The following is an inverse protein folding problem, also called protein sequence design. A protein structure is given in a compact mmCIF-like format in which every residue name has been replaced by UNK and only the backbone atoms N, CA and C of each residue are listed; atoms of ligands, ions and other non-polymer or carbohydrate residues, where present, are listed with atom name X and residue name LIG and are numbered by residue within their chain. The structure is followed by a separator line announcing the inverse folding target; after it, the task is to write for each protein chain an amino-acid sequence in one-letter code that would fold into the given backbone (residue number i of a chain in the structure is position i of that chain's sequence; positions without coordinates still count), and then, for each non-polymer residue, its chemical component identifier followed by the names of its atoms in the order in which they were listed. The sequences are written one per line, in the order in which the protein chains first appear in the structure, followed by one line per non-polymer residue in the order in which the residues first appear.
data_IF_936678365950
#
_entry.id   IF_936678365950
#
_cell.length_a   1.000
_cell.length_b   1.000
_cell.length_c   1.000
_cell.angle_alpha   90.00
_cell.angle_beta   90.00
_cell.angle_gamma   90.00
#
_symmetry.space_group_name_H-M   'P 1'
#
loop_
_entity.id
_entity.type
_entity.pdbx_description
1 polymer ?
#
# COMPACT_ATOMS: atom_id res chain seq x y z
N UNK A 1 55.64 35.91 -32.96
CA UNK A 1 54.31 35.70 -32.55
C UNK A 1 53.36 36.22 -31.52
N UNK A 2 52.39 36.92 -31.99
CA UNK A 2 50.60 36.92 -30.73
C UNK A 2 49.40 36.69 -31.80
N UNK A 3 49.12 35.50 -31.03
CA UNK A 3 48.08 35.25 -31.49
C UNK A 3 46.73 35.46 -30.76
N UNK A 4 45.95 36.17 -31.68
CA UNK A 4 44.87 36.77 -31.24
C UNK A 4 43.73 36.49 -30.98
N UNK A 5 43.35 35.49 -29.86
CA UNK A 5 41.89 35.08 -29.43
C UNK A 5 40.69 35.70 -29.16
N UNK A 6 39.80 35.94 -30.51
CA UNK A 6 38.79 36.18 -30.75
C UNK A 6 37.50 35.64 -29.93
N UNK A 7 37.46 36.15 -29.07
CA UNK A 7 36.04 36.12 -27.75
C UNK A 7 34.82 36.74 -28.92
N UNK A 8 34.48 35.70 -29.46
CA UNK A 8 33.32 36.31 -30.13
C UNK A 8 31.75 36.02 -29.43
N UNK A 9 31.53 37.74 -29.65
CA UNK A 9 30.35 37.94 -28.37
C UNK A 9 29.60 38.01 -29.25
N UNK A 10 27.98 36.59 -28.26
CA UNK A 10 26.71 35.91 -28.77
C UNK A 10 26.59 37.11 -29.26
N UNK A 11 25.38 37.68 -30.42
CA UNK A 11 24.90 38.58 -30.87
C UNK A 11 23.64 38.52 -29.31
N UNK A 12 23.15 39.81 -29.30
CA UNK A 12 21.70 39.95 -28.28
C UNK A 12 20.40 39.02 -28.43
N UNK A 13 20.56 38.60 -29.96
CA UNK A 13 19.28 38.13 -30.06
C UNK A 13 19.44 36.48 -29.95
N UNK A 14 20.73 35.97 -30.09
CA UNK A 14 20.99 34.42 -29.24
C UNK A 14 20.72 34.70 -28.18
N UNK A 15 20.93 35.43 -27.27
CA UNK A 15 20.95 35.39 -25.90
C UNK A 15 19.35 35.55 -25.40
N UNK A 16 18.60 36.73 -26.38
CA UNK A 16 17.23 36.31 -26.38
C UNK A 16 15.99 35.08 -26.91
N UNK A 17 16.62 34.83 -27.79
CA UNK A 17 15.73 33.32 -27.64
C UNK A 17 16.22 32.18 -26.80
N UNK A 18 17.08 32.24 -27.04
CA UNK A 18 18.10 30.79 -25.66
C UNK A 18 16.98 31.36 -24.01
N UNK A 19 16.98 32.35 -23.62
CA UNK A 19 16.57 33.02 -22.52
C UNK A 19 14.88 32.30 -23.02
N UNK A 20 14.25 33.05 -23.91
CA UNK A 20 12.34 32.70 -24.49
C UNK A 20 12.59 31.01 -24.68
N UNK A 21 13.50 30.09 -25.37
CA UNK A 21 13.30 28.96 -25.30
C UNK A 21 13.26 28.13 -23.97
N UNK A 22 14.46 28.48 -22.75
CA UNK A 22 14.50 27.84 -21.91
C UNK A 22 13.14 28.13 -21.08
N UNK A 23 12.45 29.02 -20.86
CA UNK A 23 11.42 29.83 -20.29
C UNK A 23 10.09 28.64 -20.64
N UNK A 24 9.62 28.32 -22.15
CA UNK A 24 9.27 27.85 -23.00
C UNK A 24 9.42 26.48 -22.45
N UNK A 25 10.70 25.85 -22.31
CA UNK A 25 10.54 24.50 -21.95
C UNK A 25 10.83 24.30 -20.46
N UNK A 26 10.43 25.18 -19.27
CA UNK A 26 10.16 25.30 -18.24
C UNK A 26 8.71 25.72 -18.14
N UNK A 27 7.71 25.92 -18.82
CA UNK A 27 6.21 26.01 -18.38
C UNK A 27 6.29 24.98 -19.32
N UNK A 28 5.95 24.46 -20.15
CA UNK A 28 5.87 23.02 -20.63
C UNK A 28 6.56 22.04 -19.89
N UNK A 29 7.46 21.78 -18.86
CA UNK A 29 8.01 20.91 -17.87
C UNK A 29 7.38 20.69 -16.66
N UNK A 30 7.09 22.55 -16.43
CA UNK A 30 6.08 22.20 -15.43
C UNK A 30 4.45 21.89 -15.53
N UNK A 31 4.00 22.24 -16.74
CA UNK A 31 2.86 21.75 -17.46
C UNK A 31 2.21 20.78 -17.43
N UNK A 32 3.20 19.87 -17.77
CA UNK A 32 3.56 18.64 -17.79
C UNK A 32 3.64 17.44 -16.47
N UNK A 33 4.53 18.54 -15.39
CA UNK A 33 4.37 18.12 -13.88
C UNK A 33 3.50 18.48 -13.19
N UNK A 34 2.51 19.47 -13.96
CA UNK A 34 1.32 19.82 -12.98
C UNK A 34 0.23 18.61 -13.50
N UNK A 35 0.62 18.07 -14.97
CA UNK A 35 -0.23 16.57 -14.88
C UNK A 35 -0.55 15.64 -13.99
N UNK A 36 -0.84 15.96 -13.00
CA UNK A 36 -1.28 14.99 -11.73
C UNK A 36 -2.23 14.61 -12.19
N UNK A 37 -1.83 12.94 -12.14
CA UNK A 37 -2.42 11.43 -12.70
C UNK A 37 -2.42 11.42 -14.37
N UNK A 38 -1.58 11.38 -15.27
CA UNK A 38 -0.94 10.73 -16.63
C UNK A 38 -0.30 9.27 -16.26
N UNK A 39 -0.01 9.12 -15.20
CA UNK A 39 0.53 7.81 -14.66
C UNK A 39 -0.81 7.17 -13.99
N UNK A 40 -1.90 7.60 -13.35
CA UNK A 40 -2.97 6.92 -12.93
C UNK A 40 -3.86 6.87 -14.14
N UNK A 41 -3.86 6.71 -15.14
CA UNK A 41 -4.77 6.56 -16.06
C UNK A 41 -4.50 4.95 -16.57
N UNK A 42 -3.02 4.76 -16.72
CA UNK A 42 -2.65 3.66 -17.06
C UNK A 42 -2.81 2.15 -15.73
N UNK A 43 -2.53 2.81 -15.11
CA UNK A 43 -2.49 2.33 -13.43
C UNK A 43 -4.26 1.91 -13.47
N UNK A 44 -5.23 2.99 -13.70
CA UNK A 44 -6.58 2.87 -13.26
C UNK A 44 -7.18 1.70 -14.38
N UNK A 45 -6.70 2.20 -15.77
CA UNK A 45 -6.76 0.87 -17.07
C UNK A 45 -6.34 -0.27 -16.58
N UNK A 46 -5.16 -0.59 -16.45
CA UNK A 46 -4.64 -2.39 -15.52
C UNK A 46 -5.53 -2.79 -15.08
N UNK A 47 -6.17 -1.67 -13.47
CA UNK A 47 -6.94 -2.13 -12.36
C UNK A 47 -8.55 -2.30 -12.78
N UNK A 48 -8.73 -1.87 -13.90
CA UNK A 48 -10.23 -1.84 -14.68
C UNK A 48 -10.25 -2.88 -15.56
N UNK A 49 -9.19 -3.41 -16.18
CA UNK A 49 -9.24 -4.43 -17.04
C UNK A 49 -8.66 -5.76 -16.12
N UNK A 50 -8.03 -5.70 -15.45
CA UNK A 50 -8.08 -7.03 -14.43
C UNK A 50 -8.82 -7.26 -13.51
N UNK A 51 -9.97 -6.30 -13.56
CA UNK A 51 -11.15 -6.76 -12.35
C UNK A 51 -11.94 -7.10 -13.47
N UNK A 52 -11.96 -8.71 -12.92
CA UNK A 52 -13.19 -9.78 -13.35
C UNK A 52 -14.32 -9.31 -12.21
N UNK A 53 -15.42 -8.74 -13.63
CA UNK A 53 -16.45 -8.41 -13.24
C UNK A 53 -16.33 -7.39 -14.00
N UNK A 54 -16.83 -6.79 -15.16
CA UNK A 54 -18.08 -6.04 -15.84
C UNK A 54 -18.82 -5.61 -15.91
N UNK A 55 -19.98 -4.22 -15.66
CA UNK A 55 -20.85 -4.27 -15.74
C UNK A 55 -21.66 -3.44 -14.29
N UNK A 56 -21.93 -2.68 -13.85
CA UNK A 56 -22.45 -1.68 -12.28
C UNK A 56 -23.88 -2.64 -11.77
N UNK A 57 -23.85 -3.80 -12.15
CA UNK A 57 -25.04 -4.22 -11.44
C UNK A 57 -24.80 -5.89 -10.68
N UNK A 58 -23.67 -6.42 -11.04
CA UNK A 58 -23.48 -7.66 -10.17
C UNK A 58 -23.06 -7.74 -8.71
N UNK A 59 -25.03 -7.70 -8.66
CA UNK A 59 -25.02 -7.88 -7.12
C UNK A 59 -24.40 -9.35 -6.25
N UNK A 60 -23.28 -9.25 -5.14
CA UNK A 60 -23.28 -10.21 -4.02
C UNK A 60 -23.57 -11.89 -4.15
N UNK A 61 -23.11 -12.53 -5.93
CA UNK A 61 -23.37 -13.82 -5.44
C UNK A 61 -21.71 -14.17 -5.00
N UNK A 62 -21.53 -15.14 -4.21
CA UNK A 62 -20.19 -16.03 -3.87
C UNK A 62 -19.54 -14.81 -3.40
N UNK A 63 -19.33 -13.76 -2.01
CA UNK A 63 -18.81 -13.56 -1.26
C UNK A 63 -18.71 -14.57 0.53
N UNK A 64 -17.96 -15.61 0.11
CA UNK A 64 -17.62 -15.87 1.23
C UNK A 64 -16.91 -15.39 2.71
N UNK A 65 -18.12 -15.06 3.77
CA UNK A 65 -17.34 -14.28 5.08
C UNK A 65 -17.02 -15.10 5.77
N UNK A 66 -16.81 -16.72 5.67
CA UNK A 66 -16.19 -17.48 6.16
C UNK A 66 -14.57 -17.28 6.87
N UNK A 67 -13.96 -17.21 8.02
CA UNK A 67 -13.30 -17.04 8.40
C UNK A 67 -11.93 -18.42 8.40
N UNK A 68 -11.68 -18.13 7.26
CA UNK A 68 -10.22 -19.24 6.96
C UNK A 68 -9.37 -19.88 7.58
N UNK A 69 -9.64 -19.23 8.88
CA UNK A 69 -8.49 -19.70 9.91
C UNK A 69 -8.92 -21.14 10.77
N UNK A 70 -9.75 -21.66 9.80
CA UNK A 70 -9.38 -23.46 10.31
C UNK A 70 -8.85 -24.24 10.16
N UNK A 71 -7.34 -24.12 11.16
CA UNK A 71 -6.77 -24.98 10.79
C UNK A 71 -6.86 -25.91 12.27
N UNK A 72 -7.06 -27.76 12.13
CA UNK A 72 -7.04 -28.40 12.85
C UNK A 72 -6.89 -28.42 14.07
N UNK A 73 -7.52 -27.15 15.58
CA UNK A 73 -7.22 -27.50 16.65
C UNK A 73 -8.37 -27.94 17.27
N UNK A 74 -9.11 -28.72 17.08
CA UNK A 74 -10.27 -29.33 18.52
C UNK A 74 -9.25 -29.49 19.70
N UNK A 75 -8.85 -28.06 20.49
CA UNK A 75 -8.15 -28.52 21.01
C UNK A 75 -9.95 -28.32 22.35
N UNK A 76 -9.42 -29.41 22.63
CA UNK A 76 -10.05 -30.58 24.13
C UNK A 76 -9.76 -29.57 25.26
N UNK A 77 -11.11 -29.21 25.57
CA UNK A 77 -10.97 -28.30 26.97
C UNK A 77 -10.74 -28.98 27.57
N UNK A 78 -9.87 -29.48 28.31
CA UNK A 78 -9.25 -29.93 29.70
C UNK A 78 -8.01 -29.03 30.35
N UNK A 79 -7.78 -28.71 31.97
CA UNK A 79 -6.91 -28.12 31.88
C UNK A 79 -6.15 -26.79 32.11
N UNK A 80 -6.70 -26.17 32.57
CA UNK A 80 -6.20 -24.90 33.49
C UNK A 80 -7.28 -23.58 34.47
N UNK A 81 -7.12 -23.89 35.76
CA UNK A 81 -7.81 -23.57 36.37
C UNK A 81 -8.22 -22.05 36.75
N UNK A 82 -9.31 -20.95 37.09
CA UNK A 82 -9.41 -19.66 37.28
C UNK A 82 -10.10 -18.73 36.45
N UNK A 83 -11.01 -18.78 36.25
CA UNK A 83 -11.94 -17.55 35.91
C UNK A 83 -13.53 -18.02 35.36
N UNK A 84 -14.53 -17.54 35.98
CA UNK A 84 -15.62 -17.59 36.43
C UNK A 84 -16.02 -17.15 35.16
N UNK A 85 -17.27 -18.41 34.22
CA UNK A 85 -17.82 -18.16 33.44
C UNK A 85 -19.22 -17.72 33.26
N UNK A 86 -18.73 -16.06 32.76
CA UNK A 86 -20.29 -15.59 32.17
C UNK A 86 -20.19 -15.95 30.64
N UNK A 87 -21.12 -16.73 30.51
CA UNK A 87 -21.55 -17.07 28.89
C UNK A 87 -21.37 -16.19 28.03
N UNK A 88 -20.13 -17.24 27.56
CA UNK A 88 -19.95 -16.82 25.69
C UNK A 88 -21.11 -15.72 24.87
N UNK A 89 -21.16 -14.82 24.94
CA UNK A 89 -22.01 -14.03 23.73
C UNK A 89 -21.13 -14.33 22.68
N UNK A 90 -22.39 -14.56 21.86
CA UNK A 90 -22.27 -14.68 20.29
C UNK A 90 -21.70 -13.73 19.73
N UNK A 91 -20.35 -14.22 19.03
CA UNK A 91 -19.78 -12.96 17.93
C UNK A 91 -20.27 -11.99 17.35
N UNK A 92 -20.20 -10.60 17.65
CA UNK A 92 -20.61 -9.66 17.18
C UNK A 92 -21.00 -9.92 15.85
N UNK A 93 -22.21 -10.07 15.48
CA UNK A 93 -22.36 -10.14 13.73
C UNK A 93 -22.27 -8.71 12.91
N UNK A 94 -21.26 -8.15 12.19
CA UNK A 94 -20.87 -7.01 11.52
C UNK A 94 -21.42 -7.35 10.54
N UNK A 95 -22.36 -6.20 9.60
CA UNK A 95 -22.75 -6.11 8.29
C UNK A 95 -20.93 -5.79 7.19
N UNK A 96 -21.09 -6.34 6.14
CA UNK A 96 -20.27 -5.67 5.46
C UNK A 96 -19.96 -4.54 5.10
N UNK A 97 -19.18 -4.05 4.76
CA UNK A 97 -18.66 -2.66 4.29
C UNK A 97 -19.08 -2.44 2.68
N UNK A 98 -19.34 -0.82 2.79
CA UNK A 98 -19.26 -0.55 1.21
C UNK A 98 -18.34 -0.56 0.90
N UNK A 99 -18.40 -1.40 -0.77
CA UNK A 99 -16.92 -1.24 -1.54
C UNK A 99 -16.03 0.13 -1.44
N UNK A 100 -16.52 1.17 -1.44
CA UNK A 100 -15.99 2.63 -1.37
C UNK A 100 -15.17 2.11 -0.30
N UNK A 101 -15.19 1.63 0.97
CA UNK A 101 -14.41 1.55 1.89
C UNK A 101 -13.44 0.36 2.33
N UNK A 102 -13.09 0.18 1.22
CA UNK A 102 -12.42 -1.26 0.95
C UNK A 102 -10.88 -0.88 1.50
N UNK A 103 -10.71 0.67 0.96
CA UNK A 103 -9.31 1.06 0.99
C UNK A 103 -9.25 2.70 2.36
N UNK A 104 -10.57 2.48 2.82
CA UNK A 104 -10.66 3.74 3.73
C UNK A 104 -9.77 2.99 4.83
N UNK A 105 -8.67 3.84 5.33
CA UNK A 105 -7.86 4.40 6.49
C UNK A 105 -8.08 5.19 7.67
N UNK A 106 -9.10 4.94 8.50
CA UNK A 106 -10.21 6.13 9.50
C UNK A 106 -8.66 7.00 9.98
N UNK A 107 -7.71 6.29 10.68
CA UNK A 107 -6.58 7.24 11.44
C UNK A 107 -5.85 7.92 10.28
N UNK A 108 -5.88 7.85 9.12
CA UNK A 108 -5.01 8.58 8.22
C UNK A 108 -5.82 9.19 7.27
N UNK A 109 -6.85 9.80 7.64
CA UNK A 109 -8.33 10.56 6.52
C UNK A 109 -7.54 12.30 6.72
N UNK A 110 -7.49 12.32 5.34
CA UNK A 110 -6.34 13.83 5.26
C UNK A 110 -7.74 14.96 5.63
N UNK A 111 -8.97 14.57 4.99
CA UNK A 111 -9.92 15.49 5.65
C UNK A 111 -9.87 15.92 7.25
N UNK A 112 -9.73 14.86 8.17
CA UNK A 112 -9.68 15.21 9.17
C UNK A 112 -8.59 15.91 10.11
N UNK A 113 -7.34 15.58 9.17
CA UNK A 113 -5.62 15.43 9.67
C UNK A 113 -6.10 17.56 9.61
N UNK A 114 -6.66 18.12 8.29
CA UNK A 114 -6.54 19.13 7.75
C UNK A 114 -7.39 20.11 8.94
N UNK A 115 -8.54 19.45 9.28
CA UNK A 115 -9.00 20.23 11.06
C UNK A 115 -8.08 20.70 11.97
N UNK A 116 -6.64 19.84 12.19
CA UNK A 116 -5.73 20.55 13.41
C UNK A 116 -5.19 21.59 13.13
N UNK A 117 -4.77 22.24 14.19
CA UNK A 117 -3.78 23.16 13.76
C UNK A 117 -2.93 23.15 13.41
N UNK A 118 -1.90 24.14 12.44
CA UNK A 118 -0.47 23.57 11.77
C UNK A 118 0.54 24.06 12.67
N UNK A 119 0.42 24.29 13.92
CA UNK A 119 0.76 24.63 15.05
C UNK A 119 1.82 23.35 15.46
N UNK A 120 3.15 23.12 15.63
CA UNK A 120 3.89 21.75 15.60
C UNK A 120 3.98 20.70 14.82
N UNK A 121 3.13 21.01 13.65
CA UNK A 121 2.65 19.96 12.32
C UNK A 121 1.50 19.12 13.36
N UNK A 122 0.76 19.20 13.99
CA UNK A 122 -0.13 18.08 14.52
C UNK A 122 -1.20 17.53 13.56
N UNK A 123 -0.99 18.51 12.31
CA UNK A 123 -2.08 17.92 11.19
C UNK A 123 -1.34 17.14 10.39
N UNK A 124 -0.41 16.68 10.86
CA UNK A 124 0.69 15.21 10.07
C UNK A 124 0.40 14.22 10.67
N UNK A 125 0.12 13.79 12.35
CA UNK A 125 -0.12 13.12 12.78
C UNK A 125 -1.10 12.21 12.47
N UNK A 126 -1.57 11.41 13.54
CA UNK A 126 -2.77 10.24 13.06
C UNK A 126 -3.85 10.63 14.16
N UNK A 127 -4.53 10.48 13.01
CA UNK A 127 -5.95 11.43 13.91
C UNK A 127 -7.31 10.75 13.74
N UNK A 128 -7.37 9.33 14.43
CA UNK A 128 -8.59 8.67 14.40
C UNK A 128 -9.44 9.07 14.75
N UNK A 129 -11.04 8.67 14.51
CA UNK A 129 -12.40 8.61 15.05
C UNK A 129 -12.60 8.30 16.25
N UNK A 130 -13.30 8.94 16.81
CA UNK A 130 -13.65 8.60 18.29
C UNK A 130 -14.78 7.43 18.50
N UNK A 131 -14.82 6.66 19.58
CA UNK A 131 -15.71 5.75 19.83
C UNK A 131 -17.03 5.58 18.75
N UNK A 132 -17.34 6.83 18.34
CA UNK A 132 -18.95 6.75 18.58
C UNK A 132 -18.71 6.95 16.69
N UNK A 133 -17.64 7.34 16.08
CA UNK A 133 -17.00 7.67 14.31
C UNK A 133 -16.87 6.28 14.04
N UNK A 134 -16.24 5.12 14.57
CA UNK A 134 -15.53 3.74 14.03
C UNK A 134 -16.75 3.27 13.32
N UNK A 135 -16.81 2.65 12.25
CA UNK A 135 -17.29 1.78 11.35
C UNK A 135 -16.94 1.05 11.75
N UNK A 136 -18.36 -0.18 11.87
CA UNK A 136 -18.07 -1.42 12.24
C UNK A 136 -19.00 -2.28 11.44
N UNK A 137 -18.06 -2.37 10.48
CA UNK A 137 -18.16 -3.05 9.43
C UNK A 137 -17.14 -4.18 9.09
N UNK A 138 -17.35 -5.26 8.31
CA UNK A 138 -15.96 -6.11 7.79
C UNK A 138 -15.99 -6.10 6.35
N UNK A 139 -14.81 -5.63 5.95
CA UNK A 139 -14.45 -5.58 4.48
C UNK A 139 -14.49 -6.93 4.01
N UNK A 140 -15.43 -6.96 3.00
CA UNK A 140 -15.45 -7.97 2.56
C UNK A 140 -14.04 -8.54 1.74
N UNK A 141 -13.76 -9.92 1.08
CA UNK A 141 -12.66 -10.63 0.67
C UNK A 141 -13.74 -10.40 -1.11
N UNK A 142 -12.81 -10.14 -1.99
CA UNK A 142 -13.09 -9.78 -3.39
C UNK A 142 -13.24 -11.18 -4.07
N UNK A 143 -14.00 -10.90 -5.03
CA UNK A 143 -14.27 -12.02 -6.08
C UNK A 143 -12.94 -12.81 -6.04
N UNK A 144 -12.91 -13.97 -6.20
CA UNK A 144 -11.98 -14.64 -6.44
C UNK A 144 -10.32 -14.72 -5.21
N UNK A 145 -11.01 -14.56 -4.13
CA UNK A 145 -9.75 -14.29 -2.96
C UNK A 145 -9.50 -15.63 -3.26
N UNK A 146 -8.15 -16.01 -2.81
CA UNK A 146 -7.67 -17.54 -2.49
C UNK A 146 -6.98 -17.50 -0.83
N UNK A 147 -6.87 -18.66 -0.15
CA UNK A 147 -6.14 -18.42 0.79
C UNK A 147 -4.71 -18.29 0.56
N UNK A 148 -4.02 -17.48 1.28
CA UNK A 148 -2.50 -16.93 1.54
C UNK A 148 -1.91 -18.10 1.64
N UNK A 149 -0.55 -18.00 1.24
CA UNK A 149 0.36 -18.86 1.99
C UNK A 149 1.09 -18.74 3.05
N UNK A 150 1.42 -19.73 3.96
CA UNK A 150 1.63 -19.51 5.17
C UNK A 150 3.13 -19.41 5.18
N UNK A 151 2.99 -18.45 6.39
CA UNK A 151 4.23 -17.95 6.95
C UNK A 151 5.52 -19.54 7.01
N UNK A 152 6.69 -19.14 6.51
CA UNK A 152 7.33 -17.97 5.62
C UNK A 152 7.08 -17.86 4.18
N UNK A 153 6.50 -18.46 3.57
CA UNK A 153 6.54 -18.56 2.15
C UNK A 153 5.47 -17.43 1.90
N UNK A 154 4.69 -16.65 2.32
CA UNK A 154 3.69 -15.32 2.13
C UNK A 154 5.12 -14.35 2.29
N UNK A 155 5.98 -14.77 3.13
CA UNK A 155 7.44 -13.59 2.93
C UNK A 155 7.30 -13.12 1.07
N UNK A 156 7.53 -13.90 0.28
CA UNK A 156 8.36 -13.68 -1.01
C UNK A 156 7.06 -14.02 -1.90
N UNK A 157 6.03 -14.62 -1.70
CA UNK A 157 4.76 -15.13 -2.82
C UNK A 157 3.65 -14.43 -2.26
N UNK A 158 2.75 -13.65 -2.60
CA UNK A 158 1.52 -13.07 -3.17
C UNK A 158 0.61 -14.20 -3.91
N UNK A 159 -0.50 -14.72 -3.71
CA UNK A 159 -1.57 -15.00 -4.69
C UNK A 159 -1.37 -13.85 -5.77
N UNK A 160 -1.35 -13.69 -7.34
CA UNK A 160 -2.14 -12.75 -7.90
C UNK A 160 -3.23 -11.99 -8.18
N UNK A 161 -4.67 -13.42 -7.76
CA UNK A 161 -5.92 -13.06 -7.32
C UNK A 161 -6.41 -12.41 -6.03
N UNK A 162 -5.14 -12.38 -5.23
CA UNK A 162 -5.52 -11.24 -3.54
C UNK A 162 -4.93 -10.13 -3.70
N UNK A 163 -3.86 -9.85 -4.40
CA UNK A 163 -3.95 -7.97 -4.67
C UNK A 163 -4.90 -7.50 -5.17
N UNK A 164 -5.65 -6.10 -4.16
CA UNK A 164 -6.69 -5.19 -4.85
C UNK A 164 -6.11 -4.67 -6.00
N UNK A 165 -4.71 -4.12 -6.21
CA UNK A 165 -4.56 -3.54 -7.11
C UNK A 165 -3.41 -4.09 -7.86
N UNK A 166 -3.60 -4.30 -9.66
CA UNK A 166 -2.27 -4.97 -10.17
C UNK A 166 -1.31 -3.51 -11.19
N UNK A 167 -2.16 -2.92 -10.75
CA UNK A 167 -0.69 -1.87 -11.45
C UNK A 167 0.21 -1.61 -10.53
N UNK A 168 0.59 -1.93 -9.48
CA UNK A 168 1.47 -2.52 -8.46
C UNK A 168 3.12 -2.88 -9.29
N UNK A 169 2.49 -4.10 -10.18
CA UNK A 169 3.87 -4.41 -10.97
C UNK A 169 4.16 -3.62 -12.13
N UNK A 170 3.51 -2.73 -12.63
CA UNK A 170 3.69 -1.80 -13.76
C UNK A 170 4.30 -0.54 -13.37
N UNK A 171 3.87 0.04 -11.93
CA UNK A 171 4.27 1.05 -11.04
C UNK A 171 5.97 0.97 -10.55
N UNK A 172 5.84 -0.19 -9.96
CA UNK A 172 7.08 -0.88 -8.66
C UNK A 172 7.82 -1.86 -10.14
N UNK A 173 7.80 -1.98 -11.13
CA UNK A 173 8.83 -2.67 -11.57
C UNK A 173 10.35 -2.32 -12.03
N UNK A 174 10.16 -1.02 -11.93
CA UNK A 174 11.36 -0.71 -12.48
C UNK A 174 12.43 -0.97 -11.14
N UNK A 175 11.80 -0.72 -9.75
CA UNK A 175 12.48 -0.70 -8.43
C UNK A 175 12.99 -2.27 -8.38
N UNK A 176 12.13 -3.39 -9.19
CA UNK A 176 12.64 -4.71 -8.87
C UNK A 176 11.43 -5.00 -7.44
N UNK A 177 10.49 -4.19 -6.77
CA UNK A 177 10.05 -4.77 -5.41
C UNK A 177 9.30 -5.69 -5.77
N UNK A 178 8.28 -5.78 -7.05
CA UNK A 178 7.37 -6.99 -7.62
C UNK A 178 7.97 -7.72 -8.48
N UNK A 179 7.77 -8.85 -8.62
CA UNK A 179 7.42 -9.79 -10.02
C UNK A 179 6.44 -10.31 -10.02
N UNK A 180 5.91 -9.62 -11.66
CA UNK A 180 4.72 -10.88 -11.77
C UNK A 180 4.89 -12.51 -12.65
N UNK A 181 4.84 -13.27 -11.72
CA UNK A 181 5.22 -14.63 -12.06
C UNK A 181 3.98 -15.64 -12.48
N UNK A 182 2.72 -14.74 -13.38
CA UNK A 182 1.23 -15.00 -13.61
C UNK A 182 0.66 -15.57 -12.48
N UNK A 183 0.82 -16.91 -11.87
CA UNK A 183 -0.26 -17.01 -10.56
C UNK A 183 0.42 -16.42 -9.36
N UNK A 184 1.16 -15.84 -9.37
CA UNK A 184 1.64 -15.12 -8.07
C UNK A 184 2.45 -13.87 -8.20
N UNK A 185 2.19 -12.87 -7.55
CA UNK A 185 3.42 -11.92 -7.26
C UNK A 185 4.83 -12.56 -6.25
N UNK A 186 5.92 -12.25 -6.93
CA UNK A 186 7.52 -12.92 -6.15
C UNK A 186 8.01 -11.36 -5.77
N UNK A 187 8.27 -11.42 -4.47
CA UNK A 187 8.76 -10.15 -3.90
C UNK A 187 10.05 -10.55 -3.43
N UNK A 188 11.38 -9.76 -4.52
CA UNK A 188 12.85 -10.57 -4.00
C UNK A 188 13.18 -9.88 -3.25
N UNK A 189 12.93 -9.16 -2.22
CA UNK A 189 13.84 -8.74 -1.20
C UNK A 189 14.38 -7.37 -1.63
N UNK A 190 14.68 -7.00 -3.19
CA UNK A 190 15.52 -5.72 -3.66
C UNK A 190 15.13 -4.49 -4.02
N UNK A 191 14.22 -3.91 -2.06
CA UNK A 191 14.03 -2.66 -2.35
C UNK A 191 14.89 -1.56 -1.40
N UNK A 192 15.28 -0.31 -2.61
CA UNK A 192 16.53 0.65 -2.04
C UNK A 192 16.31 1.26 -0.91
N UNK A 193 15.48 1.26 -0.22
CA UNK A 193 15.38 1.31 1.04
C UNK A 193 16.38 0.80 2.23
N UNK A 194 16.45 -0.58 1.75
CA UNK A 194 17.42 -1.06 3.27
C UNK A 194 19.04 -1.32 2.48
N UNK A 195 20.04 -0.82 3.27
CA UNK A 195 20.87 -0.93 2.92
C UNK A 195 20.94 -2.45 2.32
N UNK A 196 21.45 -3.33 3.21
CA UNK A 196 21.70 -4.33 3.28
C UNK A 196 21.06 -5.34 2.88
N UNK A 197 19.68 -4.65 2.30
CA UNK A 197 18.66 -5.39 1.71
C UNK A 197 17.81 -5.93 2.55
N UNK A 198 16.40 -6.37 2.71
CA UNK A 198 15.26 -6.01 3.07
C UNK A 198 15.30 -7.52 3.95
N UNK A 199 16.14 -8.58 4.08
CA UNK A 199 16.19 -9.70 4.27
C UNK A 199 17.29 -10.05 5.41
N UNK A 200 18.32 -8.80 5.72
CA UNK A 200 19.06 -8.67 6.46
C UNK A 200 18.27 -7.91 8.15
N UNK A 201 17.47 -7.00 7.74
CA UNK A 201 16.54 -6.75 8.35
C UNK A 201 15.34 -7.21 9.25
N UNK A 202 15.12 -8.29 8.71
CA UNK A 202 13.72 -8.96 8.81
C UNK A 202 14.62 -10.19 9.87
N UNK A 203 15.54 -10.68 9.41
CA UNK A 203 16.66 -11.21 9.77
C UNK A 203 16.73 -11.08 11.34
N UNK A 204 17.13 -9.52 11.67
CA UNK A 204 17.31 -8.94 12.65
C UNK A 204 16.12 -9.07 13.62
N UNK A 205 15.20 -8.62 12.89
CA UNK A 205 13.69 -8.42 13.62
C UNK A 205 13.57 -9.88 13.94
N UNK A 206 13.46 -10.93 13.56
CA UNK A 206 13.67 -12.78 13.96
C UNK A 206 14.11 -12.78 14.96
N UNK A 207 15.53 -12.09 15.61
CA UNK A 207 16.29 -12.00 16.57
C UNK A 207 15.61 -11.94 17.77
N UNK A 208 14.59 -10.68 17.90
CA UNK A 208 14.24 -9.86 19.10
C UNK A 208 12.81 -10.41 19.40
N UNK A 209 12.32 -10.72 17.79
CA UNK A 209 10.40 -10.76 17.93
C UNK A 209 10.43 -12.56 17.98
N UNK A 210 9.60 -13.25 18.84
CA UNK A 210 9.42 -14.70 18.71
C UNK A 210 8.83 -14.86 17.50
N UNK A 211 8.84 -14.62 16.59
CA UNK A 211 7.52 -15.76 15.17
C UNK A 211 7.42 -16.78 14.85
N UNK A 212 7.98 -17.72 15.49
CA UNK A 212 7.99 -19.11 14.86
C UNK A 212 6.56 -19.52 16.26
N UNK A 213 6.67 -19.14 17.39
CA UNK A 213 5.32 -19.05 17.96
C UNK A 213 4.01 -19.06 17.61
N UNK A 214 3.56 -18.49 16.73
CA UNK A 214 2.55 -18.34 15.99
C UNK A 214 1.52 -16.77 16.91
N UNK A 215 2.07 -16.35 17.72
CA UNK A 215 1.48 -15.44 18.84
C UNK A 215 1.73 -14.12 17.94
N UNK A 216 2.20 -13.88 16.92
CA UNK A 216 2.38 -12.63 16.31
C UNK A 216 2.04 -12.65 14.74
N UNK A 217 0.77 -12.54 14.43
CA UNK A 217 -0.19 -12.47 13.30
C UNK A 217 0.10 -11.17 12.03
N UNK A 218 0.56 -10.26 12.84
CA UNK A 218 0.95 -9.08 11.90
C UNK A 218 2.09 -8.19 12.17
N UNK A 219 2.75 -7.91 11.65
CA UNK A 219 3.95 -6.76 11.84
C UNK A 219 3.24 -5.39 11.15
N UNK A 220 3.25 -4.40 11.62
CA UNK A 220 3.08 -3.14 10.65
C UNK A 220 4.44 -3.13 10.93
N UNK A 221 5.55 -2.53 9.65
CA UNK A 221 6.25 -2.38 9.32
C UNK A 221 6.09 -0.66 8.77
N UNK A 222 5.78 0.35 9.94
CA UNK A 222 6.19 1.57 9.32
C UNK A 222 7.08 1.85 9.65
N UNK A 223 8.12 2.63 8.44
CA UNK A 223 9.06 3.42 8.65
C UNK A 223 9.14 4.70 8.34
N UNK A 224 9.07 4.86 10.11
CA UNK A 224 8.15 6.38 10.57
C UNK A 224 10.07 6.43 10.07
N UNK A 225 9.95 7.59 8.96
CA UNK A 225 11.14 8.58 9.13
C UNK A 225 11.23 9.32 10.19
N UNK A 226 11.83 9.21 11.29
CA UNK A 226 12.43 10.34 12.10
C UNK A 226 12.72 11.55 11.83
N UNK A 227 11.66 12.54 11.65
CA UNK A 227 13.23 13.41 11.86
C UNK A 227 13.92 14.05 12.37
#
# INVERSE_FOLDING_TARGET
MANKSSSGARSPLSLVVAMALCCFFYMLGAWQRSGYGKGDRIAAAVNLQTACGGGSDAFAAGLSFETHHGGDAAINASSSPGGMVGGAAAPPEFSPCAAALADHTPCHDQDRAMKFPRKNMVYRERHCPADGERLRCLVPAPPGYVTPFPWPKSRDYVPFANAPYKSLTVEKAVQNWVQYEGAVFRFPGGGTQFPQGADKYIDRLGSVVPFAGGHVRTCLLYTSRCV
#
